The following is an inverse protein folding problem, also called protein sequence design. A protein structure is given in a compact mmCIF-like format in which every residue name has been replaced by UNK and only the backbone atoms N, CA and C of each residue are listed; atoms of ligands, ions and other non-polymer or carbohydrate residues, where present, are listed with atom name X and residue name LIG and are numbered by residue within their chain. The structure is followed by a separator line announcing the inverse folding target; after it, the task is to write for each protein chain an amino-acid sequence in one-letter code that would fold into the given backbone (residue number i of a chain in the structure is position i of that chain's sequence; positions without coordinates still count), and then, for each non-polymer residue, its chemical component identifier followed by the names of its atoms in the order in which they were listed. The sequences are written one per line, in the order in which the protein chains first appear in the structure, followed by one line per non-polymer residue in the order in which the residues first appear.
data_IF_621699065414
#
_entry.id   IF_621699065414
#
_cell.length_a   1.000
_cell.length_b   1.000
_cell.length_c   1.000
_cell.angle_alpha   90.00
_cell.angle_beta   90.00
_cell.angle_gamma   90.00
#
_symmetry.space_group_name_H-M   'P 1'
#
loop_
_entity.id
_entity.type
_entity.pdbx_description
1 polymer ?
#
# COMPACT_ATOMS: atom_id res chain seq x y z
N UNK A 1 -20.38 -16.68 13.48
CA UNK A 1 -19.79 -16.34 12.08
C UNK A 1 -18.44 -16.83 11.40
N UNK A 2 -18.13 -17.54 10.16
CA UNK A 2 -16.73 -17.84 10.14
C UNK A 2 -15.85 -17.01 9.40
N UNK A 3 -14.60 -17.00 9.62
CA UNK A 3 -13.58 -16.50 8.63
C UNK A 3 -13.41 -16.74 7.30
N UNK A 4 -13.84 -15.17 6.85
CA UNK A 4 -14.44 -15.77 5.07
C UNK A 4 -12.50 -16.02 4.30
N UNK A 5 -11.72 -15.46 4.65
CA UNK A 5 -10.26 -15.65 4.17
C UNK A 5 -9.47 -14.33 5.17
N UNK A 6 -8.00 -14.72 4.99
CA UNK A 6 -7.01 -14.32 5.65
C UNK A 6 -5.89 -14.08 4.68
N UNK A 7 -5.49 -12.76 4.91
CA UNK A 7 -3.76 -12.15 4.09
C UNK A 7 -2.98 -11.49 4.90
N UNK A 8 -1.69 -12.07 4.83
CA UNK A 8 -0.67 -11.31 5.48
C UNK A 8 0.53 -10.75 4.42
N UNK A 9 0.92 -10.00 4.92
CA UNK A 9 1.86 -9.44 3.75
C UNK A 9 3.24 -8.32 4.25
N UNK A 10 4.70 -8.69 4.10
CA UNK A 10 5.81 -8.07 4.47
C UNK A 10 6.30 -7.00 3.70
N UNK A 11 6.16 -5.38 4.05
CA UNK A 11 6.94 -4.81 2.66
C UNK A 11 8.24 -4.37 3.67
N UNK A 12 9.52 -4.27 2.91
CA UNK A 12 10.73 -4.20 3.53
C UNK A 12 10.45 -2.37 3.25
N UNK A 13 10.60 -1.00 4.09
CA UNK A 13 10.49 0.19 3.73
C UNK A 13 12.02 0.28 2.99
N UNK A 14 12.94 0.29 3.12
CA UNK A 14 14.09 0.61 2.04
C UNK A 14 14.02 0.37 0.81
N UNK A 15 12.96 -0.59 0.29
CA UNK A 15 12.39 -0.97 -1.28
C UNK A 15 11.75 0.11 -1.51
N UNK A 16 10.68 0.49 -0.73
CA UNK A 16 9.86 1.80 -0.99
C UNK A 16 10.80 3.13 -1.00
N UNK A 17 11.55 3.28 -0.22
CA UNK A 17 12.29 4.12 -0.18
C UNK A 17 13.30 4.18 -1.64
N UNK A 18 13.56 2.99 -1.98
CA UNK A 18 14.44 3.10 -3.25
C UNK A 18 13.64 3.72 -4.46
N UNK A 19 12.50 2.85 -4.15
CA UNK A 19 11.42 3.20 -5.56
C UNK A 19 10.99 4.79 -5.81
N UNK A 20 10.58 5.28 -4.65
CA UNK A 20 10.62 6.79 -4.22
C UNK A 20 11.55 7.87 -4.82
N UNK A 21 12.94 7.10 -4.74
CA UNK A 21 13.75 7.91 -5.02
C UNK A 21 13.98 7.88 -6.45
N UNK A 22 13.61 7.09 -7.12
CA UNK A 22 13.78 6.75 -8.52
C UNK A 22 12.48 7.46 -9.37
N UNK A 23 11.48 7.19 -9.02
CA UNK A 23 10.49 7.71 -9.65
C UNK A 23 9.10 8.91 -8.91
N UNK A 24 9.60 9.43 -7.78
CA UNK A 24 9.04 10.37 -7.17
C UNK A 24 7.69 9.45 -6.42
N UNK A 25 6.42 10.50 -6.34
CA UNK A 25 5.82 9.98 -5.90
C UNK A 25 4.60 8.96 -6.62
N UNK A 26 4.96 8.34 -8.09
CA UNK A 26 4.61 7.39 -9.10
C UNK A 26 3.91 6.46 -7.95
N UNK A 27 4.46 5.84 -7.10
CA UNK A 27 4.20 4.99 -6.46
C UNK A 27 3.00 5.30 -5.33
N UNK A 28 2.75 6.32 -5.09
CA UNK A 28 2.25 6.99 -3.77
C UNK A 28 0.71 7.37 -4.38
N UNK A 29 0.74 7.90 -5.36
CA UNK A 29 -0.51 7.75 -5.82
C UNK A 29 -1.11 6.85 -6.83
N UNK A 30 -0.94 5.92 -6.95
CA UNK A 30 -1.23 4.55 -7.43
C UNK A 30 -1.57 4.35 -5.82
N UNK A 31 -0.86 3.63 -4.72
CA UNK A 31 -1.28 3.24 -3.58
C UNK A 31 -2.30 3.97 -2.56
N UNK A 32 -2.31 5.52 -2.92
CA UNK A 32 -3.50 6.08 -1.78
C UNK A 32 -4.23 6.24 -2.60
N UNK A 33 -5.48 6.15 -1.72
CA UNK A 33 -6.64 7.12 -2.15
C UNK A 33 -6.59 8.80 -2.32
N UNK A 34 -7.58 9.53 -2.84
CA UNK A 34 -7.33 10.78 -2.57
C UNK A 34 -7.59 11.43 -0.94
N UNK A 35 -8.48 10.55 -0.27
CA UNK A 35 -8.06 10.82 1.38
C UNK A 35 -7.12 10.52 1.81
N UNK A 36 -5.86 9.47 1.47
CA UNK A 36 -4.75 9.09 2.10
C UNK A 36 -3.65 9.96 1.40
N UNK A 37 -3.64 10.72 -0.22
CA UNK A 37 -2.51 11.25 -0.36
C UNK A 37 -2.43 12.82 0.25
N UNK A 38 -4.15 13.31 1.12
CA UNK A 38 -4.02 14.28 1.63
C UNK A 38 -2.89 14.09 2.87
N UNK A 39 -3.52 13.17 3.31
CA UNK A 39 -2.34 12.84 4.46
C UNK A 39 -0.88 12.59 4.43
N UNK A 40 -0.20 12.28 3.39
CA UNK A 40 0.91 11.40 2.62
C UNK A 40 1.60 12.79 2.16
N UNK A 41 1.08 14.08 1.54
CA UNK A 41 1.71 15.36 2.11
C UNK A 41 1.55 16.28 3.13
N UNK A 42 1.26 15.86 3.59
CA UNK A 42 1.66 16.47 5.51
C UNK A 42 2.02 15.53 6.51
N UNK A 43 2.55 14.13 5.91
CA UNK A 43 2.72 13.20 6.99
C UNK A 43 4.74 13.26 7.26
N UNK A 44 4.81 13.80 8.33
CA UNK A 44 5.98 13.71 9.03
C UNK A 44 7.19 12.28 8.42
N UNK A 45 6.35 11.40 7.84
CA UNK A 45 7.27 9.97 7.68
C UNK A 45 6.64 9.65 6.28
N UNK A 46 6.76 10.11 5.23
CA UNK A 46 5.92 9.83 4.33
C UNK A 46 6.16 8.88 3.70
N UNK A 47 7.03 8.01 3.36
CA UNK A 47 8.06 6.85 2.80
C UNK A 47 7.51 5.52 3.84
N UNK A 48 7.47 6.09 5.06
CA UNK A 48 6.92 4.33 6.31
C UNK A 48 5.39 4.63 5.87
N UNK A 49 4.45 5.51 5.92
CA UNK A 49 3.28 6.04 5.93
C UNK A 49 2.65 5.16 4.78
N UNK A 50 3.63 5.02 3.27
CA UNK A 50 3.36 4.55 2.10
C UNK A 50 3.49 3.35 2.27
N UNK A 51 4.45 2.78 3.02
CA UNK A 51 4.93 1.13 3.00
C UNK A 51 3.69 0.50 4.13
N UNK A 52 3.56 1.02 5.25
CA UNK A 52 1.95 0.52 6.17
C UNK A 52 1.27 0.68 4.74
N UNK A 53 0.60 1.30 4.43
CA UNK A 53 -0.69 1.15 3.37
C UNK A 53 -0.51 0.18 2.07
N UNK A 54 0.88 0.26 1.80
CA UNK A 54 0.90 -1.05 0.45
C UNK A 54 0.74 -2.14 1.15
N UNK A 55 1.51 -2.68 2.81
CA UNK A 55 1.44 -3.89 3.30
C UNK A 55 -0.22 -4.09 3.17
N UNK A 56 -1.23 -3.53 4.07
CA UNK A 56 -2.10 -3.46 4.43
C UNK A 56 -3.56 -3.47 3.37
N UNK A 57 -3.00 -3.23 1.91
CA UNK A 57 -3.67 -3.05 1.08
C UNK A 57 -3.29 -4.77 0.14
N UNK A 58 -2.13 -4.99 0.21
CA UNK A 58 -1.74 -6.37 -0.16
C UNK A 58 -2.56 -7.76 0.40
N UNK A 59 -2.33 -7.55 2.07
CA UNK A 59 -2.65 -8.04 2.75
C UNK A 59 -4.36 -8.76 2.35
N UNK A 60 -4.98 -7.53 2.64
CA UNK A 60 -6.43 -7.62 2.17
C UNK A 60 -6.70 -7.97 1.01
N UNK A 61 -5.62 -7.79 -0.16
CA UNK A 61 -6.13 -8.21 -1.30
C UNK A 61 -6.26 -9.98 -1.54
N UNK A 62 -4.96 -10.26 -0.67
CA UNK A 62 -5.02 -11.65 -0.32
C UNK A 62 -6.17 -12.50 0.49
N UNK A 63 -6.58 -11.71 1.83
CA UNK A 63 -7.58 -11.99 2.15
C UNK A 63 -8.64 -11.91 1.58
N UNK A 64 -9.07 -11.39 0.42
CA UNK A 64 -10.27 -11.55 -0.42
C UNK A 64 -10.19 -12.45 -1.87
N UNK A 65 -8.98 -12.71 -2.06
CA UNK A 65 -8.73 -14.18 -2.72
C UNK A 65 -8.17 -14.01 -4.37
N UNK A 66 -8.78 -12.54 -4.27
CA UNK A 66 -8.17 -11.77 -5.98
C UNK A 66 -7.06 -11.60 -6.02
N UNK A 67 -5.94 -11.18 -4.98
CA UNK A 67 -4.86 -10.85 -5.11
C UNK A 67 -5.31 -9.08 -5.80
N UNK A 68 -3.90 -8.53 -6.59
CA UNK A 68 -4.13 -6.71 -6.66
C UNK A 68 -4.40 -7.14 -8.09
N UNK A 69 -4.06 -8.13 -9.17
CA UNK A 69 -4.78 -8.11 -10.63
C UNK A 69 -5.84 -8.48 -10.27
N UNK A 70 -6.97 -7.90 -10.31
CA UNK A 70 -8.07 -8.09 -10.53
C UNK A 70 -9.29 -7.18 -10.04
N UNK A 71 -9.02 -5.83 -10.36
CA UNK A 71 -9.91 -4.67 -9.61
C UNK A 71 -9.49 -3.88 -8.83
N UNK A 72 -8.98 -4.57 -7.90
CA UNK A 72 -8.52 -4.07 -6.18
C UNK A 72 -7.42 -3.58 -6.61
N UNK A 73 -6.68 -3.29 -7.31
CA UNK A 73 -5.05 -2.79 -7.49
C UNK A 73 -5.06 -0.94 -7.61
N UNK A 74 -4.16 -0.24 -5.91
CA UNK A 74 -3.50 0.34 -7.02
C UNK A 74 -3.92 1.80 -7.67
#
# INVERSE_FOLDING_TARGET
MAILGLGTDIVEIARIEAVIARSGDRLARRVLSDSEWAIWEQHQQPVRFLAKRFAVKEAAAKALGTGIRNGLGV
#
